data_IF_592243006900
#
_entry.id   IF_592243006900
#
_cell.length_a   1.000
_cell.length_b   1.000
_cell.length_c   1.000
_cell.angle_alpha   90.00
_cell.angle_beta   90.00
_cell.angle_gamma   90.00
#
_symmetry.space_group_name_H-M   'P 1'
#
loop_
_entity.id
_entity.type
_entity.pdbx_description
1 polymer ?
#
# COMPACT_ATOMS: atom_id res chain seq x y z
N UNK A 1 -71.60 42.32 -7.78
CA UNK A 1 -72.51 42.45 -9.67
C UNK A 1 -72.68 40.72 -10.09
N UNK A 2 -73.15 39.77 -9.79
CA UNK A 2 -74.24 39.00 -10.83
C UNK A 2 -73.44 38.24 -11.83
N UNK A 3 -73.79 37.06 -11.56
CA UNK A 3 -74.77 36.73 -11.70
C UNK A 3 -74.55 35.15 -12.79
N UNK A 4 -75.27 33.97 -12.10
CA UNK A 4 -75.93 32.95 -12.41
C UNK A 4 -76.02 32.23 -13.34
N UNK A 5 -75.90 31.13 -13.13
CA UNK A 5 -77.30 30.14 -12.78
C UNK A 5 -76.81 28.94 -13.71
N UNK A 6 -77.19 27.53 -13.09
CA UNK A 6 -78.45 27.05 -13.29
C UNK A 6 -78.60 26.59 -14.17
N UNK A 7 -78.73 24.90 -14.15
CA UNK A 7 -79.62 24.25 -14.53
C UNK A 7 -79.79 23.68 -15.47
N UNK A 8 -80.03 21.91 -15.93
CA UNK A 8 -80.86 21.38 -15.69
C UNK A 8 -80.73 19.82 -16.47
N UNK A 9 -79.76 18.67 -15.97
CA UNK A 9 -81.23 17.75 -15.38
C UNK A 9 -82.09 17.00 -16.70
N UNK A 10 -82.05 15.86 -16.53
CA UNK A 10 -82.99 14.75 -16.88
C UNK A 10 -82.51 13.82 -17.73
N UNK A 11 -83.04 12.48 -17.48
CA UNK A 11 -83.78 11.09 -17.88
C UNK A 11 -82.73 10.60 -18.84
N UNK A 12 -82.58 9.28 -18.18
CA UNK A 12 -83.07 7.97 -18.31
C UNK A 12 -83.58 6.94 -19.45
N UNK A 13 -82.88 5.80 -19.52
CA UNK A 13 -83.53 4.74 -20.20
C UNK A 13 -82.31 3.82 -20.28
N UNK A 14 -82.57 2.40 -19.17
CA UNK A 14 -81.73 1.19 -19.67
C UNK A 14 -81.70 0.93 -20.84
N UNK A 15 -80.96 0.16 -21.19
CA UNK A 15 -80.94 -0.92 -21.97
C UNK A 15 -79.72 -2.16 -21.40
N UNK A 16 -80.31 -3.10 -20.86
CA UNK A 16 -79.50 -4.61 -20.82
C UNK A 16 -78.97 -5.20 -21.97
N UNK A 17 -78.09 -5.58 -22.18
CA UNK A 17 -77.19 -6.14 -22.57
C UNK A 17 -76.12 -7.21 -22.96
N UNK A 18 -75.92 -8.38 -22.19
CA UNK A 18 -74.74 -8.56 -21.78
C UNK A 18 -73.84 -9.04 -23.13
N UNK A 19 -72.24 -8.73 -22.71
CA UNK A 19 -71.81 -9.35 -23.41
C UNK A 19 -70.41 -10.09 -22.34
N UNK A 20 -70.34 -11.18 -22.22
CA UNK A 20 -69.06 -11.76 -21.81
C UNK A 20 -67.96 -11.33 -22.33
N UNK A 21 -67.51 -10.74 -21.97
CA UNK A 21 -65.83 -10.31 -22.40
C UNK A 21 -64.92 -11.36 -21.07
N UNK A 22 -64.59 -11.96 -22.10
CA UNK A 22 -63.51 -13.16 -21.16
C UNK A 22 -61.99 -12.65 -21.43
N UNK A 23 -61.73 -11.91 -20.48
CA UNK A 23 -60.63 -10.95 -19.56
C UNK A 23 -59.96 -12.37 -20.12
N UNK A 24 -58.42 -12.04 -20.70
CA UNK A 24 -57.62 -12.99 -21.19
C UNK A 24 -56.41 -12.40 -20.04
N UNK A 25 -56.27 -12.70 -19.69
CA UNK A 25 -55.10 -12.73 -18.86
C UNK A 25 -53.76 -13.02 -19.36
N UNK A 26 -53.22 -12.28 -20.04
CA UNK A 26 -52.12 -12.31 -20.35
C UNK A 26 -50.97 -12.80 -19.16
N UNK A 27 -50.79 -13.33 -18.20
CA UNK A 27 -50.03 -14.14 -17.79
C UNK A 27 -48.83 -13.79 -18.56
N UNK A 28 -47.54 -13.39 -17.97
CA UNK A 28 -46.72 -13.32 -18.59
C UNK A 28 -45.97 -14.41 -17.78
N UNK A 29 -46.21 -15.55 -18.51
CA UNK A 29 -45.55 -16.94 -18.28
C UNK A 29 -44.03 -16.47 -18.17
N UNK A 30 -43.61 -16.54 -16.93
CA UNK A 30 -41.69 -16.59 -16.99
C UNK A 30 -41.56 -17.43 -17.46
N UNK A 31 -41.40 -18.29 -18.51
CA UNK A 31 -41.20 -19.66 -19.25
C UNK A 31 -39.16 -19.35 -18.56
N UNK A 32 -38.67 -20.34 -17.66
CA UNK A 32 -37.74 -20.09 -17.29
C UNK A 32 -36.95 -21.15 -18.42
N UNK A 33 -36.31 -20.55 -19.11
CA UNK A 33 -35.22 -20.92 -20.51
C UNK A 33 -35.34 -22.77 -20.01
N UNK A 34 -35.31 -23.79 -20.04
CA UNK A 34 -35.52 -24.71 -20.06
C UNK A 34 -34.28 -25.33 -20.53
N UNK A 35 -33.52 -25.18 -22.20
CA UNK A 35 -32.39 -25.17 -22.54
C UNK A 35 -31.34 -24.36 -21.93
N UNK A 36 -30.14 -25.12 -21.54
CA UNK A 36 -29.30 -24.66 -21.11
C UNK A 36 -28.65 -23.55 -21.86
N UNK A 37 -28.12 -22.12 -21.35
CA UNK A 37 -27.86 -21.18 -22.16
C UNK A 37 -26.17 -21.39 -22.79
N UNK A 38 -26.15 -21.06 -24.34
CA UNK A 38 -24.59 -21.28 -24.48
C UNK A 38 -23.53 -20.69 -24.25
N UNK A 39 -23.82 -19.34 -22.78
CA UNK A 39 -22.67 -18.89 -22.38
C UNK A 39 -22.62 -20.32 -21.68
N UNK A 40 -23.17 -20.83 -20.89
CA UNK A 40 -22.39 -22.15 -19.86
C UNK A 40 -21.20 -23.18 -20.65
N UNK A 41 -21.19 -22.97 -21.59
CA UNK A 41 -19.86 -24.00 -22.82
C UNK A 41 -19.12 -22.78 -22.74
N UNK A 42 -19.23 -21.74 -22.75
CA UNK A 42 -18.16 -20.26 -22.95
C UNK A 42 -18.18 -19.56 -24.40
N UNK A 43 -19.42 -19.54 -25.09
CA UNK A 43 -20.04 -19.18 -26.19
C UNK A 43 -21.37 -18.66 -26.47
N UNK A 44 -20.95 -17.12 -26.53
CA UNK A 44 -22.45 -16.38 -26.80
C UNK A 44 -22.38 -15.54 -28.13
N UNK A 45 -23.69 -15.59 -28.65
CA UNK A 45 -23.60 -14.91 -29.62
C UNK A 45 -24.41 -13.30 -29.05
N UNK A 46 -25.17 -13.27 -27.94
CA UNK A 46 -25.33 -12.44 -27.24
C UNK A 46 -23.98 -11.07 -26.27
N UNK A 47 -23.27 -11.81 -26.14
CA UNK A 47 -22.23 -11.59 -25.63
C UNK A 47 -20.71 -11.92 -26.16
N UNK A 48 -20.74 -11.79 -27.23
CA UNK A 48 -19.84 -12.21 -27.87
C UNK A 48 -18.24 -12.13 -27.78
N UNK A 49 -16.98 -12.75 -27.70
CA UNK A 49 -15.85 -12.44 -26.43
C UNK A 49 -15.34 -10.84 -27.41
N UNK A 50 -15.92 -10.20 -28.62
CA UNK A 50 -14.86 -9.17 -29.36
C UNK A 50 -15.42 -8.42 -28.60
N UNK A 51 -16.83 -8.18 -27.50
CA UNK A 51 -17.15 -7.55 -26.92
C UNK A 51 -17.42 -7.39 -25.58
N UNK A 52 -17.67 -8.31 -25.29
CA UNK A 52 -17.39 -8.65 -23.46
C UNK A 52 -16.21 -9.75 -22.86
N UNK A 53 -15.80 -9.24 -22.41
CA UNK A 53 -15.22 -10.11 -21.52
C UNK A 53 -15.88 -11.22 -20.43
N UNK A 54 -16.08 -12.75 -20.35
CA UNK A 54 -16.98 -12.55 -19.27
C UNK A 54 -16.28 -13.86 -18.05
N UNK A 55 -17.17 -14.27 -17.29
CA UNK A 55 -16.59 -15.41 -16.53
C UNK A 55 -18.01 -16.10 -15.87
N UNK A 56 -18.11 -17.42 -15.79
CA UNK A 56 -18.88 -18.36 -15.76
C UNK A 56 -19.24 -18.52 -14.14
N UNK A 57 -19.98 -18.48 -13.33
CA UNK A 57 -20.00 -19.08 -12.08
C UNK A 57 -20.98 -19.89 -11.65
N UNK A 58 -20.87 -20.92 -10.84
CA UNK A 58 -21.91 -22.18 -10.53
C UNK A 58 -21.85 -22.53 -9.44
N UNK A 59 -23.33 -22.49 -8.71
CA UNK A 59 -23.30 -22.83 -7.10
C UNK A 59 -24.41 -23.63 -6.83
N UNK A 60 -24.94 -23.85 -5.71
CA UNK A 60 -26.27 -24.06 -5.32
C UNK A 60 -27.34 -22.96 -5.26
N UNK A 61 -26.71 -21.38 -4.97
CA UNK A 61 -27.55 -21.13 -4.48
C UNK A 61 -27.37 -19.49 -5.87
N UNK A 62 -28.13 -18.81 -6.36
CA UNK A 62 -27.85 -17.69 -7.06
C UNK A 62 -27.11 -16.58 -6.87
N UNK A 63 -27.17 -16.04 -5.68
CA UNK A 63 -26.04 -15.42 -4.87
C UNK A 63 -24.78 -15.50 -5.33
N UNK A 64 -24.53 -16.71 -4.87
CA UNK A 64 -23.16 -18.03 -4.58
C UNK A 64 -22.69 -17.82 -6.12
N UNK A 65 -23.19 -18.03 -6.88
CA UNK A 65 -23.27 -18.27 -8.17
C UNK A 65 -22.80 -16.98 -9.03
N UNK A 66 -23.57 -15.83 -8.53
CA UNK A 66 -22.79 -14.78 -9.18
C UNK A 66 -21.66 -14.22 -8.35
N UNK A 67 -21.46 -14.42 -6.85
CA UNK A 67 -20.35 -14.18 -6.43
C UNK A 67 -19.53 -15.09 -7.21
N UNK A 68 -19.29 -16.28 -7.69
CA UNK A 68 -18.08 -17.31 -8.20
C UNK A 68 -18.01 -16.58 -9.60
N UNK A 69 -18.72 -15.79 -10.46
CA UNK A 69 -18.69 -15.72 -12.06
C UNK A 69 -18.01 -13.94 -11.59
N UNK A 70 -18.23 -13.61 -10.98
CA UNK A 70 -17.32 -12.32 -10.39
C UNK A 70 -15.85 -12.65 -10.10
N UNK A 71 -15.55 -13.67 -9.06
CA UNK A 71 -14.60 -13.95 -9.21
C UNK A 71 -13.56 -14.84 -10.14
N UNK A 72 -14.54 -15.16 -11.04
CA UNK A 72 -13.70 -15.72 -12.17
C UNK A 72 -13.18 -14.66 -13.35
N UNK A 73 -14.01 -13.59 -13.77
CA UNK A 73 -13.49 -12.77 -14.10
C UNK A 73 -12.03 -11.69 -13.06
N UNK A 74 -12.54 -11.45 -12.09
CA UNK A 74 -10.92 -11.22 -11.25
C UNK A 74 -10.25 -12.11 -11.17
N UNK A 75 -9.88 -13.49 -11.37
CA UNK A 75 -8.65 -13.95 -11.77
C UNK A 75 -7.98 -13.75 -12.66
N UNK A 76 -8.88 -13.40 -14.05
CA UNK A 76 -7.82 -13.24 -15.18
C UNK A 76 -7.03 -12.21 -14.98
N UNK A 77 -7.42 -10.59 -14.34
CA UNK A 77 -6.20 -9.71 -14.28
C UNK A 77 -5.74 -10.47 -13.00
N UNK A 78 -5.57 -10.24 -11.80
CA UNK A 78 -4.63 -11.06 -11.19
C UNK A 78 -3.65 -11.70 -11.54
N UNK A 79 -4.01 -12.83 -12.81
CA UNK A 79 -2.72 -13.59 -13.08
C UNK A 79 -2.18 -12.89 -14.28
N UNK A 80 -2.73 -11.62 -14.93
CA UNK A 80 -2.18 -11.07 -15.62
C UNK A 80 -0.90 -10.08 -15.25
N UNK A 81 -1.99 -9.05 -13.83
CA UNK A 81 -0.91 -8.30 -13.09
C UNK A 81 0.45 -9.08 -12.59
N UNK A 82 0.66 -10.83 -12.33
CA UNK A 82 1.61 -11.15 -11.41
C UNK A 82 2.71 -11.51 -12.55
N UNK A 83 2.04 -11.59 -13.96
CA UNK A 83 3.11 -12.09 -15.50
C UNK A 83 3.93 -10.78 -15.48
N UNK A 84 3.36 -9.73 -15.40
CA UNK A 84 3.79 -8.37 -15.84
C UNK A 84 5.16 -7.81 -14.31
N UNK A 85 4.45 -8.12 -13.27
CA UNK A 85 5.11 -7.77 -12.39
C UNK A 85 6.48 -8.04 -11.77
N UNK A 86 7.13 -8.75 -12.90
CA UNK A 86 9.12 -8.71 -13.16
C UNK A 86 9.19 -7.61 -13.04
N UNK A 87 8.61 -6.70 -13.88
CA UNK A 87 9.54 -5.03 -14.68
C UNK A 87 9.51 -4.77 -12.87
N UNK A 88 8.75 -4.18 -12.40
CA UNK A 88 8.80 -3.55 -10.85
C UNK A 88 9.51 -4.68 -9.25
N UNK A 89 9.65 -5.53 -10.03
CA UNK A 89 10.59 -6.60 -8.46
C UNK A 89 11.31 -5.81 -7.96
N UNK A 90 12.39 -4.71 -8.40
CA UNK A 90 13.83 -4.03 -7.93
C UNK A 90 13.11 -3.06 -7.40
N UNK A 91 12.02 -2.43 -7.75
CA UNK A 91 11.39 -1.09 -6.54
C UNK A 91 10.26 -1.78 -5.73
N UNK A 92 9.61 -2.67 -5.81
CA UNK A 92 8.99 -3.71 -4.57
C UNK A 92 9.43 -4.05 -3.44
N UNK A 93 11.12 -4.20 -4.02
CA UNK A 93 12.38 -5.01 -3.14
C UNK A 93 12.57 -4.01 -2.33
N UNK A 94 12.97 -2.62 -2.98
CA UNK A 94 13.05 -1.52 -2.05
C UNK A 94 12.13 -1.09 -1.42
N UNK A 95 11.31 -0.45 -2.04
CA UNK A 95 9.73 -0.64 -0.93
C UNK A 95 9.87 -1.37 0.61
N UNK A 96 10.10 -2.67 -0.10
CA UNK A 96 10.36 -3.64 1.68
C UNK A 96 11.06 -3.08 2.24
N UNK A 97 12.35 -2.43 2.09
CA UNK A 97 13.88 -2.56 2.67
C UNK A 97 13.49 -0.86 3.05
N UNK A 98 12.75 0.15 2.61
CA UNK A 98 13.10 1.31 3.47
C UNK A 98 11.24 1.54 3.56
N UNK A 99 10.62 0.71 4.11
CA UNK A 99 9.20 1.40 4.81
C UNK A 99 9.19 1.11 5.89
N UNK A 100 8.55 2.00 7.19
CA UNK A 100 8.71 1.59 8.46
C UNK A 100 7.09 1.03 8.96
N UNK A 101 6.05 1.21 8.39
CA UNK A 101 4.95 0.77 8.45
C UNK A 101 4.38 -0.34 7.38
N UNK A 102 4.03 -1.31 7.68
CA UNK A 102 3.66 -2.46 6.89
C UNK A 102 2.20 -1.77 5.66
N UNK A 103 1.56 -0.92 6.21
CA UNK A 103 0.18 -0.55 6.00
C UNK A 103 0.75 0.63 4.90
N UNK A 104 1.60 1.23 4.93
CA UNK A 104 2.21 2.16 3.86
C UNK A 104 3.40 1.71 2.94
N UNK A 105 3.70 0.16 2.84
CA UNK A 105 4.08 -0.15 1.77
C UNK A 105 3.48 -0.51 0.60
N UNK A 106 4.21 0.03 -0.44
CA UNK A 106 3.19 -0.53 -1.95
C UNK A 106 3.91 -2.18 -1.76
N UNK A 107 3.05 -3.48 -2.02
CA UNK A 107 3.37 -4.41 -2.34
C UNK A 107 2.47 -5.15 -3.49
N UNK A 108 3.29 -5.96 -4.18
CA UNK A 108 2.36 -6.83 -5.29
C UNK A 108 0.75 -7.04 -5.46
N UNK A 109 0.16 -6.95 -3.58
CA UNK A 109 -0.77 -7.34 -3.46
C UNK A 109 -1.70 -6.50 -4.03
N UNK A 110 -1.38 -5.17 -2.97
CA UNK A 110 -1.58 -3.81 -2.80
C UNK A 110 -2.25 -3.92 -4.18
N UNK A 111 -1.39 -3.44 -5.63
CA UNK A 111 -1.53 -2.90 -6.56
C UNK A 111 -2.45 -3.92 -7.46
N UNK A 112 -1.95 -5.22 -7.19
CA UNK A 112 -3.01 -6.17 -7.51
C UNK A 112 -4.57 -5.98 -7.40
N UNK A 113 -5.04 -5.40 -5.75
CA UNK A 113 -6.23 -5.39 -5.41
C UNK A 113 -6.77 -4.33 -5.76
N UNK A 114 -5.84 -3.09 -5.69
CA UNK A 114 -6.26 -1.67 -6.34
C UNK A 114 -6.67 -1.60 -7.56
N UNK A 115 -5.89 -2.70 -8.46
CA UNK A 115 -6.12 -2.28 -10.03
C UNK A 115 -7.57 -3.20 -10.13
N UNK A 116 -7.44 -4.11 -9.60
CA UNK A 116 -8.76 -5.53 -9.98
C UNK A 116 -9.68 -4.97 -9.93
N UNK A 117 -10.28 -4.05 -8.39
CA UNK A 117 -11.01 -3.46 -7.94
C UNK A 117 -11.82 -2.50 -8.43
N UNK A 118 -10.73 -1.61 -9.25
CA UNK A 118 -11.23 -0.92 -10.09
C UNK A 118 -11.68 -1.42 -11.87
N UNK A 119 -11.26 -2.20 -12.07
CA UNK A 119 -11.85 -3.20 -13.12
C UNK A 119 -12.71 -3.75 -12.94
N UNK A 120 -13.56 -4.25 -11.75
CA UNK A 120 -14.74 -4.94 -11.08
C UNK A 120 -15.63 -4.08 -11.14
N UNK A 121 -15.65 -2.72 -11.04
CA UNK A 121 -16.33 -1.58 -11.00
C UNK A 121 -16.81 -1.71 -12.59
N UNK A 122 -16.72 -2.50 -13.10
CA UNK A 122 -16.95 -2.52 -14.93
C UNK A 122 -17.51 -3.69 -14.55
N UNK A 123 -17.57 -4.53 -14.01
CA UNK A 123 -18.49 -6.41 -14.12
C UNK A 123 -19.80 -5.85 -13.67
N UNK A 124 -20.66 -6.49 -14.49
CA UNK A 124 -22.00 -6.44 -14.39
C UNK A 124 -22.23 -8.11 -13.91
N UNK A 125 -23.64 -8.38 -13.78
CA UNK A 125 -24.10 -9.57 -13.59
C UNK A 125 -25.28 -9.31 -15.06
N UNK A 126 -24.72 -10.26 -16.17
CA UNK A 126 -25.10 -10.40 -17.50
C UNK A 126 -26.60 -11.65 -17.34
N UNK A 127 -26.08 -12.47 -17.39
CA UNK A 127 -27.29 -13.67 -17.06
C UNK A 127 -27.16 -14.41 -15.98
N UNK A 128 -28.39 -15.17 -15.41
CA UNK A 128 -28.60 -15.92 -14.53
C UNK A 128 -29.54 -17.30 -15.34
N UNK A 129 -29.05 -18.65 -14.61
CA UNK A 129 -29.77 -20.08 -15.46
C UNK A 129 -29.97 -20.82 -13.99
N UNK A 130 -30.80 -21.75 -14.11
CA UNK A 130 -31.29 -22.48 -12.84
C UNK A 130 -31.44 -23.79 -14.13
N UNK A 131 -30.39 -24.93 -13.41
CA UNK A 131 -30.51 -25.37 -14.43
C UNK A 131 -31.62 -26.63 -13.28
N UNK A 132 -33.18 -26.76 -14.11
CA UNK A 132 -34.14 -27.76 -14.05
C UNK A 132 -33.88 -29.00 -13.42
N UNK A 133 -33.06 -29.90 -14.00
CA UNK A 133 -32.87 -31.20 -14.02
C UNK A 133 -31.73 -31.46 -12.03
N UNK A 134 -30.66 -30.74 -12.30
CA UNK A 134 -29.86 -30.76 -10.88
C UNK A 134 -29.93 -29.64 -9.94
N UNK A 135 -30.61 -28.34 -10.14
CA UNK A 135 -31.11 -27.68 -9.14
C UNK A 135 -30.00 -26.44 -8.84
N UNK A 136 -29.17 -26.92 -9.63
CA UNK A 136 -28.08 -25.55 -9.30
C UNK A 136 -28.06 -24.67 -10.04
N UNK A 137 -27.46 -23.25 -9.83
CA UNK A 137 -27.80 -22.23 -10.36
C UNK A 137 -26.21 -21.60 -11.06
N UNK A 138 -26.75 -21.14 -12.41
CA UNK A 138 -25.27 -20.18 -13.02
C UNK A 138 -25.48 -19.07 -12.91
N UNK A 139 -24.78 -18.23 -13.35
CA UNK A 139 -24.72 -16.91 -13.56
C UNK A 139 -23.14 -16.50 -14.44
N UNK A 140 -23.24 -15.50 -15.59
CA UNK A 140 -22.74 -14.74 -16.17
C UNK A 140 -22.32 -13.71 -15.68
N UNK A 141 -21.15 -12.90 -15.10
CA UNK A 141 -20.74 -11.67 -15.06
C UNK A 141 -20.13 -11.40 -16.35
N UNK A 142 -19.84 -10.19 -16.51
CA UNK A 142 -19.10 -9.85 -17.24
C UNK A 142 -18.96 -8.05 -17.33
N UNK A 143 -18.20 -7.40 -18.59
CA UNK A 143 -17.50 -6.41 -18.66
C UNK A 143 -17.76 -5.62 -20.17
N UNK A 144 -18.43 -5.02 -20.78
CA UNK A 144 -18.13 -4.14 -22.05
C UNK A 144 -16.96 -3.88 -22.23
N UNK A 145 -16.05 -4.31 -23.17
CA UNK A 145 -14.16 -4.54 -23.25
C UNK A 145 -14.24 -2.71 -23.86
N UNK A 146 -15.15 -2.28 -25.03
CA UNK A 146 -14.74 -0.72 -25.39
C UNK A 146 -15.36 0.39 -23.58
N UNK A 147 -16.18 0.18 -23.60
CA UNK A 147 -16.48 1.04 -22.21
C UNK A 147 -15.65 1.11 -21.08
N UNK A 148 -15.30 -0.43 -20.63
CA UNK A 148 -14.56 -0.87 -19.71
C UNK A 148 -12.47 -0.59 -19.95
N UNK A 149 -12.00 -0.71 -21.54
CA UNK A 149 -11.42 0.02 -21.96
C UNK A 149 -10.96 1.24 -22.10
N UNK A 150 -11.68 2.20 -21.91
CA UNK A 150 -11.77 3.92 -21.63
C UNK A 150 -11.74 4.20 -21.05
N UNK A 151 -12.53 3.69 -19.87
CA UNK A 151 -11.77 3.67 -18.18
C UNK A 151 -10.46 3.27 -17.77
N UNK A 152 -10.17 2.75 -18.36
CA UNK A 152 -8.54 1.84 -17.84
C UNK A 152 -7.88 3.19 -18.54
N UNK A 153 -7.90 3.64 -19.87
CA UNK A 153 -7.00 4.76 -20.86
C UNK A 153 -7.27 5.96 -19.91
N UNK A 154 -8.02 6.38 -19.21
CA UNK A 154 -8.50 7.62 -18.91
C UNK A 154 -7.31 7.42 -17.28
N UNK A 155 -7.31 6.85 -16.84
CA UNK A 155 -6.61 5.97 -15.57
C UNK A 155 -4.99 6.04 -15.85
N UNK A 156 -4.81 5.76 -16.69
CA UNK A 156 -3.59 5.56 -17.03
C UNK A 156 -3.09 6.76 -17.75
N UNK A 157 -3.91 7.95 -18.28
CA UNK A 157 -3.76 9.12 -18.48
C UNK A 157 -3.21 10.14 -17.13
N UNK A 158 -4.11 9.99 -16.23
CA UNK A 158 -3.79 10.81 -15.12
C UNK A 158 -2.92 10.32 -14.24
N UNK A 159 -2.16 9.24 -14.19
CA UNK A 159 -1.33 8.47 -13.12
C UNK A 159 0.01 8.97 -14.63
N UNK A 160 0.33 8.96 -15.86
CA UNK A 160 0.91 8.98 -16.68
C UNK A 160 1.00 10.60 -16.07
N UNK A 161 0.45 11.55 -16.00
CA UNK A 161 0.78 12.87 -15.55
C UNK A 161 1.01 13.50 -13.90
N UNK A 162 0.01 12.88 -13.15
CA UNK A 162 1.03 12.47 -11.91
C UNK A 162 2.51 12.33 -11.77
N UNK A 163 2.92 11.72 -12.64
CA UNK A 163 4.15 11.11 -12.56
C UNK A 163 5.15 12.16 -13.26
N UNK A 164 4.45 12.43 -14.48
CA UNK A 164 5.17 14.03 -14.81
C UNK A 164 5.43 15.15 -14.02
N UNK A 165 4.38 15.36 -13.54
CA UNK A 165 4.47 16.15 -11.92
C UNK A 165 5.59 15.76 -10.79
N UNK A 166 5.47 14.36 -10.46
CA UNK A 166 6.02 14.33 -9.61
C UNK A 166 8.01 14.53 -9.96
N UNK A 167 8.23 14.12 -10.76
CA UNK A 167 9.15 13.71 -11.97
C UNK A 167 10.02 15.46 -12.24
N UNK A 168 8.76 16.47 -12.35
CA UNK A 168 9.33 17.98 -12.33
C UNK A 168 9.45 18.14 -10.88
N UNK A 169 8.94 18.12 -9.80
CA UNK A 169 8.73 18.40 -8.59
C UNK A 169 10.19 17.75 -8.00
N UNK A 170 10.48 16.54 -8.54
CA UNK A 170 11.77 15.88 -8.01
C UNK A 170 13.21 16.68 -8.75
N UNK A 171 13.29 17.27 -10.16
CA UNK A 171 14.26 17.82 -10.27
C UNK A 171 14.27 19.42 -10.39
N UNK A 172 13.46 19.88 -9.68
CA UNK A 172 13.26 21.31 -9.46
C UNK A 172 13.84 21.82 -8.67
N UNK A 173 13.22 20.64 -7.18
CA UNK A 173 13.91 20.81 -5.47
C UNK A 173 15.70 20.74 -5.22
N UNK A 174 15.36 21.44 -4.44
CA UNK A 174 16.97 22.01 -3.76
C UNK A 174 16.88 20.96 -3.03
N UNK A 175 16.03 20.57 -2.25
CA UNK A 175 15.85 19.91 -1.27
C UNK A 175 15.73 18.35 -1.45
N UNK A 176 16.87 17.62 -1.09
CA UNK A 176 17.06 16.03 -1.16
C UNK A 176 16.21 15.01 -0.26
N UNK A 177 15.58 15.52 0.22
CA UNK A 177 14.43 14.88 1.22
C UNK A 177 13.46 14.83 0.37
N UNK A 178 12.84 15.92 0.08
CA UNK A 178 12.03 16.39 -1.05
C UNK A 178 11.98 15.37 -2.39
N UNK A 179 13.17 15.74 -3.35
CA UNK A 179 13.73 14.89 -4.37
C UNK A 179 13.61 13.42 -3.99
N UNK A 180 13.83 12.76 -3.30
CA UNK A 180 13.66 11.23 -2.61
C UNK A 180 12.25 10.91 -2.36
N UNK A 181 11.57 11.99 -1.76
CA UNK A 181 10.26 11.62 -1.65
C UNK A 181 8.92 11.88 -3.08
N UNK A 182 9.39 12.41 -3.70
CA UNK A 182 9.03 12.78 -4.52
C UNK A 182 9.01 12.14 -6.00
N UNK A 183 10.58 11.27 -6.42
CA UNK A 183 10.67 10.64 -7.02
C UNK A 183 9.90 9.14 -6.66
N UNK A 184 10.29 8.92 -5.51
CA UNK A 184 9.14 7.48 -5.08
C UNK A 184 8.30 7.59 -5.45
N UNK A 185 7.54 8.74 -4.86
CA UNK A 185 6.06 9.10 -5.62
C UNK A 185 5.85 8.82 -6.73
N UNK A 186 6.73 9.20 -7.74
CA UNK A 186 6.60 9.03 -9.50
C UNK A 186 6.71 7.54 -9.42
N UNK A 187 7.30 6.98 -8.65
CA UNK A 187 7.55 5.39 -8.67
C UNK A 187 6.24 4.62 -8.09
N UNK A 188 5.61 4.97 -7.25
CA UNK A 188 4.54 4.62 -6.78
C UNK A 188 3.09 4.38 -7.73
N UNK A 189 2.90 5.63 -8.62
CA UNK A 189 2.30 5.93 -9.61
C UNK A 189 2.39 5.30 -10.67
N UNK A 190 3.65 5.17 -11.04
CA UNK A 190 4.35 4.45 -12.33
C UNK A 190 3.70 2.83 -12.06
N UNK A 191 4.11 2.33 -11.07
CA UNK A 191 3.85 0.89 -10.49
C UNK A 191 2.77 0.56 -10.47
N UNK A 192 1.40 1.77 -10.17
CA UNK A 192 0.18 1.41 -10.56
C UNK A 192 -0.48 1.96 -11.70
N UNK A 193 -0.01 2.53 -12.66
CA UNK A 193 -0.32 2.86 -13.99
C UNK A 193 -0.01 1.88 -14.64
N UNK A 194 1.47 0.53 -14.68
CA UNK A 194 1.97 -0.53 -15.23
C UNK A 194 0.61 -1.56 -15.12
N UNK A 195 0.17 -1.52 -13.32
CA UNK A 195 -0.57 -2.28 -13.65
C UNK A 195 -1.79 -2.53 -14.24
N UNK A 196 -2.44 -1.36 -14.31
CA UNK A 196 -3.78 -0.43 -15.00
C UNK A 196 -3.32 -0.95 -16.74
N UNK A 197 -2.34 -1.15 -16.86
CA UNK A 197 -2.03 -1.11 -18.49
C UNK A 197 -1.95 -3.20 -18.77
N UNK A 198 -1.65 -3.50 -17.50
CA UNK A 198 -1.67 -4.96 -17.09
C UNK A 198 -3.33 -5.45 -17.25
N UNK A 199 -4.00 -4.73 -17.04
CA UNK A 199 -5.33 -4.82 -17.00
C UNK A 199 -6.18 -4.73 -18.70
N UNK A 200 -5.75 -2.84 -19.18
CA UNK A 200 -6.22 -2.80 -20.02
C UNK A 200 -5.94 -3.88 -21.16
N UNK A 201 -4.49 -4.46 -21.31
CA UNK A 201 -4.21 -5.66 -22.20
C UNK A 201 -4.79 -6.92 -22.31
N UNK A 202 -5.74 -6.83 -21.07
CA UNK A 202 -6.66 -8.17 -20.97
C UNK A 202 -8.13 -7.84 -21.33
N UNK A 203 -8.61 -6.55 -21.67
CA UNK A 203 -9.31 -5.83 -21.63
C UNK A 203 -9.77 -5.89 -23.46
N UNK A 204 -8.61 -5.51 -24.10
CA UNK A 204 -8.43 -5.36 -25.69
C UNK A 204 -8.17 -6.43 -25.93
N UNK A 205 -9.22 -6.69 -26.89
CA UNK A 205 -9.05 -8.34 -27.56
C UNK A 205 -7.38 -8.00 -28.36
N UNK A 206 -6.51 -7.20 -29.24
CA UNK A 206 -5.30 -7.26 -29.29
C UNK A 206 -4.20 -7.43 -28.57
N UNK A 207 -4.64 -7.54 -27.09
CA UNK A 207 -3.42 -7.90 -26.00
C UNK A 207 -2.85 -6.77 -25.68
N UNK A 208 -2.89 -5.76 -26.25
CA UNK A 208 -2.06 -4.04 -26.43
C UNK A 208 -1.98 -3.53 -25.39
N UNK A 209 -1.10 -2.80 -24.50
CA UNK A 209 -1.38 -2.01 -23.82
C UNK A 209 -0.77 -0.46 -24.16
N UNK A 210 -0.45 0.17 -23.55
CA UNK A 210 -0.01 1.63 -23.68
C UNK A 210 1.56 1.83 -22.98
N UNK A 211 2.15 2.13 -24.12
CA UNK A 211 4.06 2.12 -24.20
C UNK A 211 3.87 2.97 -22.72
N UNK A 212 5.11 3.28 -21.34
CA UNK A 212 4.42 4.05 -21.22
C UNK A 212 5.67 5.03 -20.74
N UNK A 213 6.06 6.11 -20.95
CA UNK A 213 6.65 7.19 -20.79
C UNK A 213 7.97 7.01 -20.16
N UNK A 214 7.87 6.08 -19.20
CA UNK A 214 9.42 6.30 -17.93
C UNK A 214 8.97 4.17 -17.71
N UNK A 215 10.25 3.78 -17.75
CA UNK A 215 10.18 2.61 -17.14
C UNK A 215 10.57 2.14 -15.66
N UNK A 216 9.88 1.79 -14.77
CA UNK A 216 10.71 1.35 -13.45
C UNK A 216 11.91 0.92 -12.92
N UNK A 217 12.14 0.58 -13.21
CA UNK A 217 13.86 -0.47 -13.47
C UNK A 217 14.50 1.15 -13.72
N UNK A 218 14.20 2.24 -14.57
CA UNK A 218 14.92 3.36 -14.89
C UNK A 218 14.73 3.80 -13.69
N UNK A 219 13.54 4.16 -12.97
CA UNK A 219 13.24 5.06 -12.14
C UNK A 219 13.85 4.78 -10.90
N UNK A 220 13.65 3.49 -10.64
CA UNK A 220 14.30 2.54 -9.29
C UNK A 220 15.69 3.22 -9.09
N UNK A 221 16.55 3.01 -10.29
CA UNK A 221 18.09 3.22 -10.63
C UNK A 221 18.62 4.69 -10.18
N UNK A 222 17.72 5.55 -10.47
CA UNK A 222 17.65 6.98 -10.26
C UNK A 222 17.25 7.04 -8.71
N UNK A 223 16.35 6.65 -8.38
CA UNK A 223 16.13 6.72 -6.97
C UNK A 223 17.39 6.13 -5.93
N UNK A 224 17.83 4.92 -6.38
CA UNK A 224 19.21 4.74 -5.73
C UNK A 224 20.22 5.75 -5.81
N UNK A 225 20.46 6.07 -7.01
CA UNK A 225 21.43 7.16 -7.48
C UNK A 225 21.40 8.40 -6.42
N UNK A 226 19.98 8.79 -6.60
CA UNK A 226 20.00 10.13 -5.86
C UNK A 226 20.13 9.88 -4.55
N UNK A 227 19.85 8.69 -3.84
CA UNK A 227 19.35 8.58 -1.90
C UNK A 227 21.32 8.49 -2.12
N UNK A 228 22.23 7.51 -2.97
CA UNK A 228 23.62 7.42 -2.83
C UNK A 228 24.65 8.18 -2.66
N UNK A 229 24.25 9.38 -3.49
CA UNK A 229 24.62 10.50 -3.82
C UNK A 229 24.98 11.76 -2.73
N UNK A 230 23.57 12.10 -2.21
CA UNK A 230 22.75 12.85 -1.69
C UNK A 230 22.33 12.98 -0.27
N UNK A 231 22.12 11.74 0.10
CA UNK A 231 21.32 11.44 1.16
C UNK A 231 22.87 10.86 2.30
N UNK A 232 23.43 11.72 3.27
CA UNK A 232 24.46 11.03 3.77
C UNK A 232 23.99 11.14 5.47
N UNK A 233 23.99 10.29 6.28
CA UNK A 233 23.47 9.83 7.44
C UNK A 233 24.79 9.52 8.46
N UNK A 234 25.08 10.57 9.12
CA UNK A 234 25.78 10.49 10.47
C UNK A 234 25.25 9.47 11.76
N UNK A 235 26.12 8.84 12.41
CA UNK A 235 25.40 8.10 13.70
C UNK A 235 26.87 8.51 14.87
N UNK A 236 26.61 9.10 15.52
CA UNK A 236 27.00 9.43 17.40
C UNK A 236 26.26 8.94 18.34
N UNK A 237 27.14 8.39 18.94
CA UNK A 237 26.67 7.32 20.07
C UNK A 237 27.43 7.34 21.26
N UNK A 238 27.18 8.02 22.41
CA UNK A 238 27.78 8.23 23.73
C UNK A 238 27.44 7.34 24.68
N UNK A 239 28.29 6.94 25.78
CA UNK A 239 28.20 5.66 27.01
C UNK A 239 28.92 4.41 26.75
N UNK A 240 27.58 3.48 27.57
CA UNK A 240 28.23 2.17 27.84
C UNK A 240 28.00 1.41 26.34
N UNK A 241 29.52 0.83 25.75
CA UNK A 241 29.40 0.52 24.29
C UNK A 241 28.82 0.98 23.30
N UNK A 242 29.76 2.38 23.55
CA UNK A 242 28.97 2.75 22.26
C UNK A 242 29.54 3.07 20.95
N UNK A 243 30.68 2.80 20.74
CA UNK A 243 31.49 2.00 19.71
C UNK A 243 30.60 0.66 18.90
N UNK A 244 30.05 -0.29 19.44
CA UNK A 244 29.39 -1.62 19.34
C UNK A 244 27.96 -1.18 19.02
N UNK A 245 27.21 -0.52 19.74
CA UNK A 245 25.81 0.17 19.48
C UNK A 245 26.27 0.96 18.14
N UNK A 246 26.88 1.67 18.05
CA UNK A 246 27.34 2.49 16.45
C UNK A 246 27.50 1.65 15.27
N UNK A 247 28.46 0.93 15.36
CA UNK A 247 28.41 -0.12 14.69
C UNK A 247 27.26 -0.94 13.78
N UNK A 248 26.36 -1.16 15.66
CA UNK A 248 25.51 -1.93 14.44
C UNK A 248 24.18 -1.34 14.07
N UNK A 249 24.43 0.06 14.73
CA UNK A 249 23.38 1.09 13.72
C UNK A 249 23.63 1.28 12.49
N UNK A 250 24.93 1.78 12.08
CA UNK A 250 25.28 1.67 10.98
C UNK A 250 24.96 0.56 10.09
N UNK A 251 25.27 -0.74 10.38
CA UNK A 251 24.80 -2.13 9.69
C UNK A 251 23.50 -1.74 9.64
N UNK A 252 22.21 -1.69 10.21
CA UNK A 252 21.19 -1.78 10.69
C UNK A 252 20.65 -0.72 9.68
N UNK A 253 20.88 0.49 9.25
CA UNK A 253 21.30 1.23 8.60
C UNK A 253 21.29 0.94 6.80
N UNK A 254 22.08 0.64 6.96
CA UNK A 254 22.72 -0.03 5.68
C UNK A 254 21.71 -1.08 5.28
N UNK A 255 21.04 -1.81 5.78
CA UNK A 255 20.25 -3.16 5.70
C UNK A 255 19.07 -2.63 4.98
N UNK A 256 18.50 -1.40 5.71
CA UNK A 256 17.52 -0.82 5.25
C UNK A 256 17.59 0.17 4.08
N UNK A 257 19.15 0.02 3.38
CA UNK A 257 18.75 0.52 2.20
C UNK A 257 19.34 2.22 2.12
N UNK A 258 19.91 3.16 3.63
CA UNK A 258 19.73 4.11 3.69
C UNK A 258 21.61 3.71 3.52
N UNK A 259 22.44 5.22 3.20
CA UNK A 259 23.30 5.14 2.74
C UNK A 259 23.98 5.74 4.11
N UNK A 260 25.32 5.53 4.71
CA UNK A 260 25.67 5.90 6.43
C UNK A 260 26.89 6.66 6.08
N UNK A 261 27.80 7.39 6.57
CA UNK A 261 28.82 7.97 6.84
C UNK A 261 29.52 7.15 7.92
N UNK A 262 30.71 7.15 7.59
CA UNK A 262 31.44 6.75 9.68
C UNK A 262 31.97 8.09 9.79
N UNK A 263 30.93 9.11 9.86
CA UNK A 263 32.39 10.44 10.33
C UNK A 263 31.82 10.39 11.65
N UNK A 264 32.81 10.53 12.10
CA UNK A 264 32.71 10.95 13.65
C UNK A 264 32.46 12.78 14.03
N UNK A 265 30.95 12.67 14.64
CA UNK A 265 30.77 14.18 15.01
C UNK A 265 31.04 14.49 16.43
N UNK A 266 32.25 15.01 17.07
CA UNK A 266 32.17 14.75 18.37
C UNK A 266 33.93 15.22 18.52
N UNK A 267 34.01 15.44 20.27
CA UNK A 267 34.86 16.82 20.39
C UNK A 267 36.74 16.22 20.43
N UNK A 268 36.95 15.16 19.25
CA UNK A 268 38.05 14.51 19.37
C UNK A 268 38.87 14.46 17.98
N UNK A 269 38.26 16.06 17.12
CA UNK A 269 39.24 16.56 16.18
C UNK A 269 39.87 17.39 16.49
N UNK A 270 41.00 17.52 16.46
CA UNK A 270 42.31 18.69 16.91
C UNK A 270 41.70 20.05 15.96
N UNK A 271 41.66 20.90 17.00
CA UNK A 271 41.36 22.13 16.77
C UNK A 271 42.04 22.92 15.32
N UNK A 272 41.02 22.82 14.05
CA UNK A 272 41.37 23.27 13.13
C UNK A 272 41.47 22.98 11.67
N UNK A 273 41.13 21.30 12.16
CA UNK A 273 40.51 20.60 10.55
C UNK A 273 39.06 20.72 10.52
N UNK A 274 38.39 21.23 9.81
CA UNK A 274 37.09 21.26 9.49
C UNK A 274 36.99 19.78 8.99
N UNK A 275 35.55 19.00 8.93
CA UNK A 275 35.46 17.89 8.60
C UNK A 275 35.89 17.70 6.96
N UNK A 276 36.58 16.47 6.73
CA UNK A 276 36.65 16.32 4.86
C UNK A 276 35.34 15.50 4.52
N UNK A 277 34.42 15.72 5.17
CA UNK A 277 33.47 15.06 4.23
C UNK A 277 32.11 15.28 3.82
N UNK A 278 31.73 14.90 2.55
CA UNK A 278 30.58 15.51 2.32
C UNK A 278 29.31 15.96 3.70
N UNK A 279 28.39 16.54 2.93
CA UNK A 279 27.63 17.57 4.64
C UNK A 279 26.90 16.41 4.73
N UNK A 280 26.42 16.09 6.06
CA UNK A 280 25.27 15.72 6.64
C UNK A 280 23.85 15.78 6.70
N UNK A 281 23.37 15.25 5.75
CA UNK A 281 21.70 15.58 5.88
C UNK A 281 21.27 15.36 7.19
N UNK A 282 21.68 14.35 7.83
CA UNK A 282 20.85 13.77 8.94
C UNK A 282 21.98 12.48 9.97
N UNK A 283 21.73 13.33 11.10
CA UNK A 283 22.46 12.86 12.18
C UNK A 283 21.42 12.50 13.21
N UNK A 284 21.64 10.88 13.45
CA UNK A 284 21.35 10.11 15.23
C UNK A 284 22.73 10.26 15.77
N UNK A 285 22.01 11.27 16.81
CA UNK A 285 22.96 11.13 18.34
C UNK A 285 22.05 10.44 19.59
N UNK A 286 22.55 9.93 20.09
CA UNK A 286 22.29 8.74 21.14
C UNK A 286 23.45 8.71 21.93
N UNK A 287 22.61 8.36 23.60
CA UNK A 287 23.26 8.05 24.16
C UNK A 287 23.04 6.61 25.30
N UNK A 288 23.38 5.71 25.55
CA UNK A 288 23.49 4.36 26.09
C UNK A 288 23.97 4.01 27.36
N UNK A 289 22.83 3.46 27.92
CA UNK A 289 23.54 2.86 29.57
C UNK A 289 23.55 1.63 29.81
N UNK A 290 24.17 1.37 30.58
CA UNK A 290 23.73 -0.40 31.22
C UNK A 290 24.50 -0.29 32.88
N UNK A 291 23.69 -0.91 33.57
CA UNK A 291 24.39 -1.72 35.13
C UNK A 291 23.29 -3.01 35.36
N UNK A 292 23.96 -2.86 36.82
CA UNK A 292 23.42 -4.11 37.43
C UNK A 292 22.81 -3.49 38.56
N UNK A 293 21.81 -4.71 38.76
CA UNK A 293 20.48 -4.31 39.28
C UNK A 293 20.99 -5.25 40.75
N UNK A 294 20.80 -4.91 42.00
CA UNK A 294 20.87 -5.23 43.24
C UNK A 294 19.72 -6.01 43.73
N UNK A 295 19.44 -6.73 42.88
CA UNK A 295 17.80 -7.52 42.92
C UNK A 295 18.10 -8.87 44.39
N UNK A 296 17.67 -9.14 44.93
CA UNK A 296 17.98 -10.03 46.39
C UNK A 296 17.45 -11.23 46.03
N UNK A 297 17.86 -11.87 44.76
CA UNK A 297 17.29 -13.34 44.07
C UNK A 297 19.02 -13.90 44.04
N UNK A 298 19.18 -15.01 44.71
CA UNK A 298 20.25 -16.10 44.82
C UNK A 298 20.46 -16.33 43.16
N UNK A 299 19.66 -16.81 42.37
CA UNK A 299 19.86 -17.76 41.35
C UNK A 299 20.07 -16.54 40.22
N UNK A 300 19.91 -15.55 40.12
CA UNK A 300 19.88 -14.95 38.63
C UNK A 300 20.69 -13.46 39.36
N UNK A 301 21.04 -12.73 38.08
CA UNK A 301 21.39 -11.81 38.15
C UNK A 301 20.82 -11.04 37.25
N UNK A 302 20.59 -9.77 37.11
CA UNK A 302 19.81 -8.72 36.58
C UNK A 302 20.59 -7.66 36.06
N UNK A 303 20.46 -7.12 34.88
CA UNK A 303 21.29 -6.23 34.38
C UNK A 303 20.14 -5.11 33.62
N UNK A 304 20.23 -4.10 33.79
CA UNK A 304 19.13 -2.93 33.05
C UNK A 304 19.99 -2.24 32.28
N UNK A 305 19.52 -2.09 31.53
CA UNK A 305 19.73 -1.20 30.08
C UNK A 305 18.84 -0.04 29.83
N UNK A 306 19.12 0.99 29.40
CA UNK A 306 18.46 2.19 28.55
C UNK A 306 18.96 2.90 27.29
N UNK A 307 18.86 3.54 26.31
CA UNK A 307 18.70 4.24 25.21
C UNK A 307 17.86 5.49 24.97
N UNK A 308 18.72 6.41 25.05
CA UNK A 308 17.65 6.98 24.09
C UNK A 308 18.11 8.02 22.83
N UNK A 309 18.07 8.37 21.88
CA UNK A 309 18.10 8.59 20.82
C UNK A 309 17.38 10.16 19.50
N UNK A 310 17.72 10.78 19.04
CA UNK A 310 17.17 11.22 18.50
C UNK A 310 17.77 11.29 16.73
N UNK A 311 16.80 11.51 15.92
CA UNK A 311 17.20 12.03 14.64
C UNK A 311 17.43 13.09 14.36
N UNK A 312 18.42 14.12 13.68
CA UNK A 312 18.42 15.79 13.40
C UNK A 312 18.80 15.89 12.26
N UNK A 313 17.67 16.84 11.91
CA UNK A 313 17.92 17.02 10.01
C UNK A 313 19.13 18.00 10.46
N UNK A 314 20.40 18.27 9.67
CA UNK A 314 21.22 19.29 10.08
C UNK A 314 21.41 20.57 9.09
N UNK A 315 20.29 20.56 8.61
CA UNK A 315 20.23 21.69 7.95
C UNK A 315 19.21 23.01 8.67
N UNK A 316 18.47 22.20 9.10
CA UNK A 316 17.32 23.17 10.22
C UNK A 316 18.06 22.76 11.71
N UNK A 317 18.08 21.83 12.02
CA UNK A 317 18.91 21.35 13.49
C UNK A 317 17.21 20.81 13.96
N UNK A 318 16.62 20.50 13.63
CA UNK A 318 15.38 19.99 13.66
C UNK A 318 15.05 18.42 14.20
N UNK A 319 14.87 18.18 15.08
CA UNK A 319 13.96 16.89 15.49
C UNK A 319 13.35 15.93 15.05
N UNK A 320 13.81 15.47 13.86
CA UNK A 320 12.81 14.67 13.39
C UNK A 320 12.33 13.63 13.31
N UNK A 321 13.11 12.66 14.07
CA UNK A 321 12.71 11.87 14.88
C UNK A 321 13.51 11.32 16.19
N UNK A 322 12.73 10.35 17.35
CA UNK A 322 13.70 10.25 18.95
C UNK A 322 12.84 8.61 18.98
N UNK A 323 13.99 7.88 19.34
CA UNK A 323 13.64 6.80 19.36
C UNK A 323 14.05 6.51 21.44
N UNK A 324 13.80 6.23 22.31
CA UNK A 324 13.67 5.90 23.67
C UNK A 324 12.77 4.36 23.94
N UNK A 325 14.41 3.80 24.56
CA UNK A 325 13.81 2.23 25.16
C UNK A 325 14.51 2.15 26.33
N UNK A 326 14.16 1.21 27.00
CA UNK A 326 14.98 0.20 27.99
C UNK A 326 14.74 -0.83 28.34
N UNK A 327 15.06 -1.54 29.29
CA UNK A 327 14.82 -3.29 29.55
C UNK A 327 15.73 -4.04 30.52
N UNK A 328 15.54 -5.02 30.88
CA UNK A 328 16.19 -5.74 31.90
C UNK A 328 15.96 -7.27 31.38
N UNK A 329 17.39 -8.05 31.61
CA UNK A 329 17.77 -8.84 31.07
C UNK A 329 18.26 -9.15 32.51
N UNK A 330 18.12 -10.90 32.40
CA UNK A 330 18.69 -11.87 33.59
C UNK A 330 19.41 -12.74 33.62
N UNK A 331 20.36 -13.24 33.83
CA UNK A 331 21.26 -14.26 33.36
C UNK A 331 21.79 -15.07 34.87
N UNK A 332 22.26 -16.30 34.75
CA UNK A 332 23.03 -16.85 36.29
C UNK A 332 24.28 -16.37 36.63
N UNK A 333 24.99 -15.56 35.37
CA UNK A 333 26.12 -14.66 35.77
C UNK A 333 26.21 -13.26 35.47
N UNK A 334 26.69 -12.29 35.65
CA UNK A 334 26.88 -10.76 35.87
C UNK A 334 27.06 -10.68 34.40
N UNK A 335 27.95 -11.13 34.48
CA UNK A 335 28.76 -10.91 32.94
C UNK A 335 27.98 -11.26 31.87
N UNK A 336 27.00 -12.34 32.05
CA UNK A 336 26.11 -12.97 30.30
C UNK A 336 24.89 -12.41 30.87
N UNK A 337 24.17 -11.48 31.84
CA UNK A 337 23.25 -10.86 31.93
C UNK A 337 23.35 -9.18 31.31
N UNK A 338 25.19 -8.44 31.52
CA UNK A 338 25.43 -7.35 30.86
C UNK A 338 25.11 -7.73 29.22
N UNK A 339 25.84 -8.89 28.82
CA UNK A 339 26.35 -9.38 27.61
C UNK A 339 24.70 -9.75 26.58
N UNK A 340 24.07 -10.14 27.51
CA UNK A 340 22.66 -10.43 26.94
C UNK A 340 21.42 -9.23 26.65
N UNK A 341 21.90 -7.96 27.95
CA UNK A 341 21.30 -6.54 27.50
C UNK A 341 22.14 -5.92 26.87
N UNK A 342 22.73 -6.37 26.54
CA UNK A 342 23.70 -5.27 25.35
C UNK A 342 22.84 -5.64 23.92
N UNK A 343 22.79 -7.25 23.70
CA UNK A 343 22.22 -7.61 22.49
C UNK A 343 20.78 -7.06 22.47
N UNK A 344 19.91 -7.33 23.36
CA UNK A 344 18.36 -6.77 22.89
C UNK A 344 18.21 -5.24 22.91
N UNK A 345 19.59 -4.89 23.54
CA UNK A 345 19.39 -3.38 23.43
C UNK A 345 19.47 -2.66 21.74
N UNK A 346 20.74 -3.85 21.43
CA UNK A 346 21.05 -3.37 20.39
C UNK A 346 20.29 -3.87 19.01
N UNK A 347 19.43 -4.93 19.12
CA UNK A 347 18.89 -5.04 18.23
C UNK A 347 16.93 -4.85 18.32
N UNK A 348 16.78 -3.91 19.47
CA UNK A 348 15.52 -3.31 19.78
C UNK A 348 15.96 -2.01 19.07
N UNK A 349 16.92 -1.00 19.12
CA UNK A 349 17.36 -0.08 19.19
C UNK A 349 17.58 0.04 17.53
N UNK A 350 18.57 -0.76 17.12
CA UNK A 350 18.84 -0.83 15.58
C UNK A 350 17.24 -0.60 14.67
N UNK A 351 16.60 -1.45 15.05
CA UNK A 351 15.26 -1.85 14.13
C UNK A 351 14.09 -0.70 14.51
N UNK A 352 14.42 -0.29 15.55
CA UNK A 352 13.69 1.23 16.17
C UNK A 352 14.06 2.71 15.08
N UNK A 353 15.42 3.03 15.30
CA UNK A 353 16.73 3.27 14.34
C UNK A 353 16.14 3.63 13.09
N UNK A 354 16.21 2.29 12.61
CA UNK A 354 16.07 2.26 11.43
C UNK A 354 14.89 2.32 10.39
N UNK A 355 13.63 1.84 11.39
CA UNK A 355 12.42 2.43 11.11
C UNK A 355 12.04 3.87 10.70
N UNK A 356 12.54 4.21 12.34
CA UNK A 356 12.00 5.63 12.43
C UNK A 356 12.60 6.68 11.21
N UNK A 357 13.86 6.51 11.03
CA UNK A 357 14.75 7.07 9.77
C UNK A 357 14.54 7.10 8.25
N UNK A 358 14.12 5.26 7.96
CA UNK A 358 13.52 5.27 7.09
C UNK A 358 12.39 5.86 6.57
N UNK A 359 11.17 5.68 7.64
CA UNK A 359 10.08 6.41 7.57
C UNK A 359 9.99 8.06 7.52
N UNK A 360 11.07 8.48 8.05
CA UNK A 360 11.18 10.22 7.99
C UNK A 360 11.78 10.55 6.27
N UNK A 361 12.63 9.80 5.88
CA UNK A 361 13.42 9.67 4.71
C UNK A 361 12.52 9.55 3.58
N UNK A 362 11.75 8.63 3.31
CA UNK A 362 10.78 8.14 2.34
C UNK A 362 9.40 9.08 2.58
N UNK A 363 9.06 9.59 3.19
CA UNK A 363 7.82 10.45 3.90
C UNK A 363 6.62 9.87 4.06
N UNK A 364 7.06 8.60 4.92
CA UNK A 364 5.94 7.50 5.56
C UNK A 364 5.59 8.13 7.11
N UNK A 365 6.23 8.86 7.43
CA UNK A 365 6.24 9.46 8.82
C UNK A 365 6.49 10.62 8.82
N UNK A 366 5.15 11.37 9.50
CA UNK A 366 5.33 13.01 9.56
C UNK A 366 6.03 13.16 10.78
N UNK A 367 7.12 14.03 11.55
CA UNK A 367 8.03 14.13 12.49
C UNK A 367 6.73 13.92 13.85
N UNK A 368 7.16 12.83 15.00
CA UNK A 368 6.00 13.73 16.61
C UNK A 368 6.96 14.95 16.73
N UNK A 369 5.99 15.78 17.29
CA UNK A 369 6.20 16.89 17.82
C UNK A 369 6.69 17.25 18.60
N UNK A 370 6.28 15.76 19.53
CA UNK A 370 7.23 15.74 21.19
C UNK A 370 7.68 14.44 20.98
N UNK A 371 8.94 14.67 21.53
CA UNK A 371 10.23 13.40 21.89
C UNK A 371 9.60 12.76 22.65
N UNK A 372 9.64 11.19 22.84
CA UNK A 372 9.19 10.15 23.92
C UNK A 372 10.01 10.45 25.23
N UNK A 373 9.74 10.18 26.01
CA UNK A 373 9.96 10.18 27.40
C UNK A 373 11.35 9.26 27.41
N UNK A 374 12.09 10.03 28.38
CA UNK A 374 13.72 9.86 28.36
C UNK A 374 13.58 8.39 28.77
N UNK A 375 13.65 7.58 28.46
CA UNK A 375 13.65 5.83 29.14
C UNK A 375 15.23 6.07 30.54
N UNK A 376 16.21 6.32 29.83
CA UNK A 376 17.60 6.87 30.77
C UNK A 376 16.90 7.91 32.06
N UNK A 377 16.16 8.84 32.01
CA UNK A 377 15.82 9.56 32.78
C UNK A 377 15.27 8.58 34.12
N UNK A 378 13.71 8.21 33.58
CA UNK A 378 13.14 7.09 34.42
C UNK A 378 13.54 5.80 35.17
N UNK A 379 14.84 5.78 34.40
CA UNK A 379 15.73 4.52 35.06
C UNK A 379 16.28 5.23 36.57
N UNK A 380 16.70 6.33 36.63
CA UNK A 380 17.68 6.89 37.41
C UNK A 380 16.43 7.12 38.55
N UNK A 381 15.17 6.84 38.85
CA UNK A 381 14.21 7.37 40.00
C UNK A 381 14.18 5.69 40.55
N UNK A 382 14.41 4.30 40.21
CA UNK A 382 14.23 2.92 40.80
C UNK A 382 15.51 2.67 41.25
N UNK A 383 16.61 3.08 41.28
CA UNK A 383 18.23 2.82 41.90
C UNK A 383 18.26 3.20 43.30
#
# INVERSE_FOLDING_TARGET
>A
MRSGGEQQAARVALIVWGALVFGAWSGCAWFGRTAPPTWIEGSSKEYAAEQYLTGVGQAESQPEAASRAYAAVSRIFKAEIRAQSKDWESFLVLEKRGTASTERRLTLDQVTNVSTDKVLDNVRLLDTWKDPKSGRHYALAGMDRAQAGAAMQEKIGELDREVQTDLHESRQTQDKLTAVRTLRRALKHLVLREAYNADLRVIRTSGQGIEPPHRVAELTTQLEQVMASNLVVGVDVAGDEADAVRRAVMEGLVREGLPVTAHRVGADLPSGKESEGPPLELLVKGTVRMWMLKVPDPRFKYARWCSDFVIVESATQRVVGAVSRGGREGHVTEAEALARAGRVMQQEVVSDLARTLAGYVYGDTVPATVAPPSACALGLREG
#
